data_IF_004046746558
#
_entry.id   IF_004046746558
#
_cell.length_a   1.000
_cell.length_b   1.000
_cell.length_c   1.000
_cell.angle_alpha   90.00
_cell.angle_beta   90.00
_cell.angle_gamma   90.00
#
_symmetry.space_group_name_H-M   'P 1'
#
loop_
_entity.id
_entity.type
_entity.pdbx_description
1 polymer ?
#
# COMPACT_ATOMS: atom_id res chain seq x y z
N UNK A 1 4.28 -16.79 32.50
CA UNK A 1 3.62 -17.39 31.22
C UNK A 1 2.72 -15.97 30.61
N UNK A 2 2.64 -15.12 29.49
CA UNK A 2 2.14 -13.97 29.34
C UNK A 2 2.88 -13.57 27.59
N UNK A 3 2.54 -14.20 26.94
CA UNK A 3 2.47 -14.18 24.72
C UNK A 3 1.10 -13.84 24.73
N UNK A 4 1.57 -12.03 24.86
CA UNK A 4 0.99 -11.35 23.68
C UNK A 4 -0.05 -11.56 22.33
N UNK A 5 -0.62 -12.41 22.28
CA UNK A 5 -1.07 -13.08 20.72
C UNK A 5 -1.49 -12.15 20.19
N UNK A 6 -1.22 -11.60 19.23
CA UNK A 6 -1.74 -10.64 18.05
C UNK A 6 -3.40 -11.03 18.40
N UNK A 7 -4.39 -9.83 18.15
CA UNK A 7 -5.29 -9.72 17.70
C UNK A 7 -5.47 -10.14 16.21
N UNK A 8 -6.13 -11.26 15.80
CA UNK A 8 -6.45 -11.74 14.37
C UNK A 8 -7.59 -10.52 13.70
N UNK A 9 -7.40 -9.57 13.58
CA UNK A 9 -7.98 -8.79 13.06
C UNK A 9 -8.48 -8.61 10.68
N UNK A 10 -9.49 -8.98 10.76
CA UNK A 10 -10.10 -9.18 8.72
C UNK A 10 -11.07 -8.60 8.58
N UNK A 11 -10.78 -7.86 7.34
CA UNK A 11 -11.90 -7.61 6.73
C UNK A 11 -12.90 -7.98 5.61
N UNK A 12 -13.71 -8.16 5.46
CA UNK A 12 -14.78 -8.73 5.03
C UNK A 12 -15.88 -8.16 4.53
N UNK A 13 -15.51 -7.98 2.94
CA UNK A 13 -16.84 -7.11 1.49
C UNK A 13 -17.68 -8.08 1.12
N UNK A 14 -18.70 -7.67 0.95
CA UNK A 14 -19.67 -8.00 0.15
C UNK A 14 -20.10 -7.03 -0.88
N UNK A 15 -19.52 -6.92 -2.01
CA UNK A 15 -20.01 -5.97 -3.17
C UNK A 15 -19.73 -6.87 -4.72
N UNK A 16 -20.73 -8.33 -4.37
CA UNK A 16 -20.72 -8.88 -5.73
C UNK A 16 -22.23 -8.70 -5.86
N UNK A 17 -23.09 -7.40 -5.68
CA UNK A 17 -24.24 -6.97 -6.56
C UNK A 17 -24.26 -5.47 -7.22
N UNK A 18 -24.64 -5.24 -8.24
CA UNK A 18 -24.58 -4.43 -9.12
C UNK A 18 -25.11 -3.16 -8.22
N UNK A 19 -26.29 -2.98 -6.94
CA UNK A 19 -26.47 -2.24 -6.40
C UNK A 19 -25.14 -1.64 -5.17
N UNK A 20 -24.34 -0.74 -4.70
CA UNK A 20 -23.65 -0.13 -4.43
C UNK A 20 -24.18 0.16 -3.12
N UNK A 21 -25.78 -0.23 -2.78
CA UNK A 21 -25.98 0.52 -1.69
C UNK A 21 -26.42 -0.44 -0.59
N UNK A 22 -26.34 -2.14 -1.04
CA UNK A 22 -26.49 -2.93 -0.99
C UNK A 22 -24.87 -3.88 -0.45
N UNK A 23 -23.45 -2.87 -0.40
CA UNK A 23 -21.96 -3.22 -0.44
C UNK A 23 -22.17 -3.01 1.55
N UNK A 24 -21.40 -4.07 1.70
CA UNK A 24 -21.14 -4.04 3.09
C UNK A 24 -19.59 -4.47 3.26
N UNK A 25 -18.89 -3.27 4.17
CA UNK A 25 -17.66 -3.55 4.80
C UNK A 25 -17.75 -3.91 6.24
N UNK A 26 -17.48 -5.27 6.91
CA UNK A 26 -17.45 -5.57 7.89
C UNK A 26 -16.08 -5.77 8.67
N UNK A 27 -15.33 -5.04 9.86
CA UNK A 27 -13.85 -5.27 10.45
C UNK A 27 -14.14 -6.20 11.29
N UNK A 28 -13.71 -7.41 11.71
CA UNK A 28 -13.93 -8.37 12.58
C UNK A 28 -13.16 -8.63 13.29
N UNK A 29 -12.68 -8.68 14.23
CA UNK A 29 -12.04 -9.30 15.20
C UNK A 29 -12.14 -10.56 15.38
N UNK A 30 -11.43 -11.85 14.83
CA UNK A 30 -11.83 -13.47 15.37
C UNK A 30 -10.95 -13.83 16.47
N UNK A 31 -11.47 -14.51 17.17
CA UNK A 31 -11.44 -14.88 18.59
C UNK A 31 -10.45 -16.42 17.76
N UNK A 32 -9.51 -16.20 19.07
CA UNK A 32 -8.50 -17.06 19.15
C UNK A 32 -9.01 -18.63 18.97
N UNK A 33 -10.22 -18.90 19.75
CA UNK A 33 -10.74 -20.14 19.03
C UNK A 33 -11.57 -20.43 17.94
N UNK A 34 -11.49 -19.60 16.77
CA UNK A 34 -11.98 -19.85 15.51
C UNK A 34 -10.63 -19.80 14.83
N UNK A 35 -9.62 -19.71 15.19
CA UNK A 35 -8.25 -19.64 14.62
C UNK A 35 -8.36 -21.42 13.95
N UNK A 36 -8.57 -22.57 14.40
CA UNK A 36 -8.16 -23.53 13.90
C UNK A 36 -9.89 -24.25 13.74
N UNK A 37 -10.81 -23.14 13.73
CA UNK A 37 -12.16 -23.58 13.78
C UNK A 37 -12.38 -23.70 12.12
N UNK A 38 -13.30 -23.89 11.12
CA UNK A 38 -13.81 -23.53 9.56
C UNK A 38 -14.18 -22.49 9.51
N UNK A 39 -13.91 -22.04 8.16
CA UNK A 39 -13.99 -20.91 7.38
C UNK A 39 -15.58 -20.55 7.62
N UNK A 40 -16.61 -21.72 7.56
CA UNK A 40 -17.92 -21.42 7.47
C UNK A 40 -18.18 -20.66 8.89
N UNK A 41 -17.70 -20.58 10.27
CA UNK A 41 -18.34 -19.96 11.03
C UNK A 41 -17.86 -18.13 10.94
N UNK A 42 -16.76 -18.07 10.12
CA UNK A 42 -16.96 -16.53 9.72
C UNK A 42 -17.66 -16.14 8.38
N UNK A 43 -18.45 -17.15 7.89
CA UNK A 43 -18.95 -16.55 6.81
C UNK A 43 -20.50 -16.40 7.37
N UNK A 44 -20.66 -16.77 8.72
CA UNK A 44 -21.68 -17.23 9.09
C UNK A 44 -22.00 -16.05 9.90
N UNK A 45 -20.88 -15.45 10.49
CA UNK A 45 -21.49 -14.32 11.54
C UNK A 45 -21.52 -13.16 10.44
N UNK A 46 -20.91 -12.97 9.26
CA UNK A 46 -21.16 -11.84 8.11
C UNK A 46 -22.67 -11.93 7.76
N UNK A 47 -23.36 -13.21 7.39
CA UNK A 47 -24.20 -13.18 7.01
C UNK A 47 -25.61 -12.84 7.96
N UNK A 48 -25.19 -13.36 9.42
CA UNK A 48 -26.52 -12.79 9.85
C UNK A 48 -26.11 -11.23 10.65
N UNK A 49 -24.91 -10.72 10.47
CA UNK A 49 -24.91 -9.14 10.62
C UNK A 49 -25.89 -8.66 9.10
N UNK A 50 -25.29 -9.25 7.97
CA UNK A 50 -25.84 -8.80 6.57
C UNK A 50 -27.49 -8.36 6.85
N UNK A 51 -28.18 -9.85 6.83
CA UNK A 51 -29.24 -10.06 6.74
C UNK A 51 -30.20 -9.17 8.04
N UNK A 52 -29.25 -8.87 9.04
CA UNK A 52 -29.75 -7.79 10.71
C UNK A 52 -29.56 -6.45 10.11
N UNK A 53 -29.07 -5.74 8.83
CA UNK A 53 -28.91 -4.48 8.17
C UNK A 53 -30.14 -4.62 6.87
N UNK A 54 -30.18 -5.76 5.92
CA UNK A 54 -30.54 -5.72 4.89
C UNK A 54 -31.97 -6.66 4.73
N UNK A 55 -32.47 -6.88 5.76
CA UNK A 55 -34.02 -7.47 5.62
C UNK A 55 -34.90 -7.83 4.34
N UNK A 56 -34.27 -6.39 3.18
CA UNK A 56 -35.15 -6.82 2.19
C UNK A 56 -34.56 -7.40 1.19
N UNK A 57 -33.15 -7.60 1.20
CA UNK A 57 -32.41 -8.27 0.46
C UNK A 57 -31.13 -9.33 1.43
N UNK A 58 -31.77 -10.49 1.84
CA UNK A 58 -31.17 -11.17 2.83
C UNK A 58 -30.19 -12.31 1.88
N UNK A 59 -29.36 -12.62 2.44
CA UNK A 59 -27.62 -13.56 1.76
C UNK A 59 -28.58 -14.91 2.38
N UNK A 60 -28.64 -15.80 1.52
CA UNK A 60 -28.24 -16.83 2.01
C UNK A 60 -27.45 -17.44 2.49
N UNK A 61 -27.06 -17.85 3.19
CA UNK A 61 -26.06 -18.64 3.80
C UNK A 61 -25.06 -19.77 3.11
N UNK A 62 -26.48 -20.55 2.69
CA UNK A 62 -25.88 -21.88 1.86
C UNK A 62 -25.38 -21.47 0.53
N UNK A 63 -25.93 -20.09 -0.62
CA UNK A 63 -25.53 -19.93 -1.21
C UNK A 63 -24.46 -18.92 -1.96
N UNK A 64 -23.50 -18.90 -1.23
CA UNK A 64 -22.58 -17.71 -0.73
C UNK A 64 -21.39 -18.52 0.33
N UNK A 65 -19.91 -18.34 -0.60
CA UNK A 65 -18.86 -18.20 0.27
C UNK A 65 -17.71 -17.08 0.08
N UNK A 66 -16.81 -17.31 0.92
CA UNK A 66 -15.71 -16.52 0.68
C UNK A 66 -14.79 -16.92 -0.08
N UNK A 67 -14.49 -15.60 -0.88
CA UNK A 67 -12.90 -15.37 -1.67
C UNK A 67 -12.05 -14.46 -1.39
N UNK A 68 -11.09 -14.69 -2.00
CA UNK A 68 -9.86 -13.31 -1.60
C UNK A 68 -10.13 -12.31 -3.16
N UNK A 69 -9.52 -11.13 -3.14
CA UNK A 69 -9.63 -10.26 -3.85
C UNK A 69 -8.93 -10.92 -5.27
N UNK A 70 -7.83 -12.02 -5.16
CA UNK A 70 -7.05 -12.34 -6.28
C UNK A 70 -7.81 -13.56 -6.78
N UNK A 71 -9.10 -13.66 -7.08
CA UNK A 71 -9.86 -14.78 -7.29
C UNK A 71 -9.76 -15.88 -6.58
N UNK A 72 -9.09 -16.14 -5.92
CA UNK A 72 -9.16 -17.57 -4.90
C UNK A 72 -10.17 -17.42 -4.38
N UNK A 73 -10.82 -18.49 -4.12
CA UNK A 73 -11.93 -19.08 -3.82
C UNK A 73 -11.24 -19.86 -2.66
N UNK A 74 -12.01 -19.97 -1.03
CA UNK A 74 -12.05 -20.17 0.01
C UNK A 74 -13.20 -21.10 0.39
N UNK A 75 -13.21 -22.25 0.52
CA UNK A 75 -13.73 -23.56 0.54
C UNK A 75 -14.22 -23.43 1.78
N UNK A 76 -15.41 -23.87 2.17
CA UNK A 76 -16.62 -23.34 3.50
C UNK A 76 -16.12 -24.18 4.63
N UNK A 77 -14.87 -25.31 4.13
CA UNK A 77 -14.54 -26.32 5.14
C UNK A 77 -13.25 -25.98 5.38
N UNK A 78 -12.55 -25.14 5.16
CA UNK A 78 -11.54 -24.66 5.45
C UNK A 78 -10.45 -24.14 7.20
N UNK A 79 -9.51 -23.94 7.34
CA UNK A 79 -8.84 -24.03 8.60
C UNK A 79 -8.80 -22.01 8.16
N UNK A 80 -9.64 -21.48 9.20
CA UNK A 80 -9.44 -20.27 9.20
C UNK A 80 -7.67 -19.66 9.53
N UNK A 81 -6.89 -20.13 10.21
CA UNK A 81 -5.60 -19.79 9.89
C UNK A 81 -4.70 -20.00 9.22
N UNK A 82 -5.21 -21.50 8.47
CA UNK A 82 -4.29 -21.62 7.21
C UNK A 82 -4.44 -20.72 5.89
N UNK A 83 -5.44 -20.39 6.12
CA UNK A 83 -5.93 -19.39 4.65
C UNK A 83 -6.14 -18.01 4.97
N UNK A 84 -6.63 -17.85 6.00
CA UNK A 84 -6.92 -16.57 6.24
C UNK A 84 -5.75 -15.59 7.14
N UNK A 85 -5.44 -15.02 6.85
CA UNK A 85 -4.09 -14.02 7.86
C UNK A 85 -4.53 -12.78 8.35
N UNK A 86 -3.90 -12.72 9.36
CA UNK A 86 -4.17 -10.96 10.16
C UNK A 86 -3.81 -10.47 9.40
N UNK A 87 -5.15 -9.20 9.11
CA UNK A 87 -5.34 -8.03 8.54
C UNK A 87 -5.70 -8.48 6.73
N UNK A 88 -5.93 -9.75 6.42
CA UNK A 88 -6.72 -10.47 5.40
C UNK A 88 -8.25 -9.10 4.82
N UNK A 89 -8.28 -9.09 3.60
CA UNK A 89 -9.13 -8.47 3.47
C UNK A 89 -9.99 -9.57 2.55
N UNK A 90 -11.19 -9.99 2.72
CA UNK A 90 -11.84 -11.65 2.58
C UNK A 90 -13.26 -11.06 1.92
N UNK A 91 -13.15 -11.49 0.50
CA UNK A 91 -15.04 -11.11 0.26
C UNK A 91 -15.93 -12.64 0.18
N UNK A 92 -16.99 -12.24 -0.01
CA UNK A 92 -18.16 -12.65 0.16
C UNK A 92 -18.96 -12.86 -1.12
N UNK A 93 -18.82 -13.60 -1.93
CA UNK A 93 -19.69 -14.08 -3.43
C UNK A 93 -20.64 -14.69 -3.61
N UNK A 94 -21.15 -14.80 -4.24
CA UNK A 94 -22.43 -15.92 -4.67
C UNK A 94 -21.87 -16.90 -5.74
N UNK A 95 -22.59 -17.94 -5.30
CA UNK A 95 -22.35 -19.28 -5.95
C UNK A 95 -22.12 -20.25 -5.47
N UNK A 96 -21.71 -21.78 -5.54
CA UNK A 96 -21.67 -22.75 -4.68
C UNK A 96 -20.22 -22.85 -4.51
N UNK A 97 -19.85 -22.66 -3.16
CA UNK A 97 -18.87 -23.28 -2.32
C UNK A 97 -17.58 -24.51 -3.17
N UNK A 98 -17.03 -24.46 -3.78
CA UNK A 98 -15.97 -25.28 -4.25
C UNK A 98 -15.44 -26.48 -3.11
N UNK A 99 -16.25 -27.67 -3.64
CA UNK A 99 -16.27 -28.96 -3.18
C UNK A 99 -14.45 -28.96 -2.71
N UNK A 100 -13.72 -29.78 -1.37
CA UNK A 100 -12.72 -29.93 -1.42
C UNK A 100 -11.70 -30.77 -2.46
N UNK A 101 -12.92 -31.23 -3.64
CA UNK A 101 -12.06 -32.27 -4.30
C UNK A 101 -12.00 -31.34 -5.66
N UNK A 102 -12.14 -29.98 -5.84
CA UNK A 102 -12.26 -29.34 -7.21
C UNK A 102 -10.91 -28.36 -6.90
N UNK A 103 -10.25 -28.62 -6.02
CA UNK A 103 -8.65 -28.29 -5.61
C UNK A 103 -7.63 -28.78 -6.34
N UNK A 104 -8.23 -30.22 -7.12
CA UNK A 104 -7.18 -30.99 -7.55
C UNK A 104 -7.84 -31.25 -8.95
N UNK A 105 -8.68 -31.24 -10.15
CA UNK A 105 -9.31 -30.60 -10.89
C UNK A 105 -8.84 -29.83 -11.70
N UNK A 106 -7.91 -29.34 -12.58
CA UNK A 106 -7.76 -28.51 -13.45
C UNK A 106 -9.00 -29.12 -14.92
N UNK A 107 -9.71 -28.17 -15.37
CA UNK A 107 -10.48 -27.90 -16.53
C UNK A 107 -9.90 -27.49 -17.68
N UNK A 108 -8.97 -28.79 -18.02
CA UNK A 108 -8.41 -28.87 -19.29
C UNK A 108 -9.88 -28.39 -20.48
N UNK A 109 -10.34 -27.41 -20.73
CA UNK A 109 -10.89 -27.50 -22.00
C UNK A 109 -10.79 -28.06 -23.16
N UNK A 110 -11.93 -28.97 -23.48
CA UNK A 110 -11.83 -29.93 -24.80
C UNK A 110 -12.07 -28.70 -26.15
N UNK A 111 -11.60 -29.02 -27.15
CA UNK A 111 -11.47 -28.29 -28.08
C UNK A 111 -10.22 -29.54 -29.27
N UNK A 112 -10.61 -30.34 -30.00
CA UNK A 112 -10.53 -30.95 -31.29
C UNK A 112 -9.08 -30.86 -31.61
N UNK A 113 -8.22 -32.03 -31.74
CA UNK A 113 -6.90 -32.21 -32.83
C UNK A 113 -7.26 -33.56 -34.26
N UNK A 114 -7.29 -33.01 -34.87
CA UNK A 114 -6.61 -33.95 -36.24
C UNK A 114 -5.66 -35.29 -35.89
N UNK A 115 -5.71 -36.31 -36.16
CA UNK A 115 -5.50 -37.57 -35.92
C UNK A 115 -3.98 -38.02 -36.71
N UNK A 116 -3.05 -38.45 -35.59
CA UNK A 116 -1.88 -39.66 -35.40
C UNK A 116 -1.03 -39.98 -36.69
N UNK A 117 0.08 -40.00 -36.77
CA UNK A 117 0.90 -41.13 -37.04
C UNK A 117 1.63 -41.90 -35.60
N UNK A 118 2.25 -43.36 -36.22
CA UNK A 118 2.42 -44.11 -35.02
C UNK A 118 4.07 -43.84 -34.51
N UNK A 119 4.03 -44.27 -32.75
CA UNK A 119 5.54 -44.45 -32.46
C UNK A 119 5.72 -45.87 -33.18
N UNK A 120 7.22 -45.72 -33.56
CA UNK A 120 8.13 -46.87 -33.80
C UNK A 120 9.21 -46.21 -33.04
N UNK A 121 9.81 -47.50 -31.40
CA UNK A 121 10.80 -47.86 -31.15
C UNK A 121 10.93 -46.77 -30.34
N UNK A 122 11.33 -47.47 -29.08
CA UNK A 122 11.97 -46.67 -27.82
C UNK A 122 13.44 -46.98 -28.20
N UNK A 123 14.71 -45.91 -27.55
CA UNK A 123 15.20 -47.44 -26.25
C UNK A 123 15.52 -46.22 -25.54
N UNK A 124 15.04 -46.55 -24.30
CA UNK A 124 15.73 -46.90 -22.79
C UNK A 124 17.12 -45.33 -22.57
N UNK A 125 17.11 -45.30 -21.16
CA UNK A 125 18.11 -44.93 -20.00
C UNK A 125 18.07 -43.50 -19.87
N UNK A 126 18.12 -42.81 -18.93
CA UNK A 126 18.62 -43.65 -16.99
C UNK A 126 17.74 -43.07 -16.18
N UNK A 127 17.41 -44.50 -15.17
CA UNK A 127 16.89 -44.26 -13.94
C UNK A 127 17.79 -42.85 -13.53
N UNK A 128 17.09 -42.08 -12.09
CA UNK A 128 17.77 -41.33 -11.08
C UNK A 128 16.71 -41.50 -10.18
N UNK A 129 16.94 -42.21 -9.14
CA UNK A 129 16.09 -43.01 -8.17
C UNK A 129 15.05 -41.95 -7.73
N UNK A 130 13.89 -42.11 -7.13
CA UNK A 130 12.80 -41.49 -6.29
C UNK A 130 13.72 -41.66 -5.00
N UNK A 131 14.04 -40.42 -4.34
CA UNK A 131 14.33 -40.18 -2.84
C UNK A 131 12.66 -40.18 -1.91
N UNK A 132 12.94 -40.80 -0.80
CA UNK A 132 11.62 -40.89 0.24
C UNK A 132 11.54 -39.49 0.46
N UNK A 133 10.16 -39.57 0.99
CA UNK A 133 9.68 -38.44 1.43
C UNK A 133 10.23 -36.98 2.41
N UNK A 134 11.80 -37.23 1.30
CA UNK A 134 12.46 -35.71 1.69
C UNK A 134 12.25 -34.11 1.96
N UNK A 135 12.28 -33.80 3.49
CA UNK A 135 11.35 -32.17 3.83
C UNK A 135 11.38 -31.48 2.65
N UNK A 136 10.43 -31.18 1.52
CA UNK A 136 10.46 -30.39 0.31
C UNK A 136 10.75 -28.85 1.02
N UNK A 137 11.09 -27.85 0.66
CA UNK A 137 11.71 -26.61 1.21
C UNK A 137 11.29 -25.86 0.02
N UNK A 138 9.95 -24.65 0.15
CA UNK A 138 9.93 -23.09 -0.48
C UNK A 138 11.40 -22.58 -1.14
N UNK A 139 11.27 -22.59 -2.25
CA UNK A 139 12.48 -21.34 -3.12
C UNK A 139 12.09 -20.14 -2.70
N UNK A 140 12.75 -19.46 -2.15
CA UNK A 140 12.76 -17.69 -1.72
C UNK A 140 13.27 -16.78 -2.59
N UNK A 141 13.74 -17.47 -3.77
CA UNK A 141 14.06 -16.44 -4.64
C UNK A 141 13.00 -15.92 -5.93
N UNK A 142 13.22 -14.22 -6.35
CA UNK A 142 12.34 -13.95 -6.70
C UNK A 142 11.41 -14.51 -7.97
N UNK A 143 10.05 -14.89 -8.55
CA UNK A 143 9.69 -15.06 -9.11
C UNK A 143 9.61 -16.87 -9.09
N UNK A 144 10.56 -17.45 -8.29
CA UNK A 144 10.11 -19.15 -8.99
C UNK A 144 9.36 -19.83 -8.07
N UNK A 145 9.47 -19.36 -6.71
CA UNK A 145 7.89 -20.17 -5.94
C UNK A 145 7.98 -21.41 -6.12
N UNK A 146 8.72 -22.46 -6.42
CA UNK A 146 8.72 -24.05 -6.67
C UNK A 146 9.05 -24.40 -4.97
N UNK A 147 8.71 -25.32 -4.97
CA UNK A 147 9.28 -26.55 -3.90
C UNK A 147 10.12 -27.54 -4.56
N UNK A 148 11.46 -27.46 -3.69
CA UNK A 148 12.76 -28.31 -3.70
C UNK A 148 12.87 -29.05 -3.08
N UNK A 149 13.86 -30.61 -3.18
CA UNK A 149 14.50 -31.11 -2.25
C UNK A 149 15.12 -30.66 -2.12
N UNK A 150 16.24 -30.49 -0.85
CA UNK A 150 17.85 -29.81 -0.36
C UNK A 150 18.54 -31.03 -0.64
N UNK A 151 18.19 -31.92 -0.63
CA UNK A 151 19.04 -33.43 -0.91
C UNK A 151 19.13 -32.95 -3.19
N UNK A 152 18.19 -32.99 -3.68
CA UNK A 152 18.30 -32.97 -5.11
C UNK A 152 18.29 -31.66 -5.54
N UNK A 153 18.97 -30.56 -5.71
CA UNK A 153 19.19 -29.54 -6.34
C UNK A 153 20.24 -29.19 -7.24
N UNK A 154 19.89 -29.35 -8.46
CA UNK A 154 21.24 -29.72 -9.59
C UNK A 154 21.26 -27.91 -10.14
N UNK A 155 22.56 -27.74 -10.51
CA UNK A 155 22.37 -26.51 -11.12
C UNK A 155 21.79 -26.07 -12.27
N UNK A 156 21.10 -25.15 -12.45
CA UNK A 156 20.40 -24.34 -13.32
C UNK A 156 18.89 -25.06 -13.02
N UNK A 157 18.10 -25.92 -12.02
CA UNK A 157 17.21 -26.21 -11.56
C UNK A 157 16.10 -25.18 -11.32
N UNK A 158 16.72 -23.76 -10.71
CA UNK A 158 15.36 -22.68 -10.38
C UNK A 158 15.52 -21.50 -11.77
N UNK A 159 14.53 -20.83 -11.81
CA UNK A 159 14.55 -19.87 -12.76
C UNK A 159 14.03 -18.49 -11.73
N UNK A 160 14.84 -17.59 -11.65
CA UNK A 160 14.67 -16.55 -10.75
C UNK A 160 14.62 -15.32 -11.21
N UNK A 161 14.38 -14.17 -10.91
CA UNK A 161 14.72 -12.66 -10.78
C UNK A 161 15.66 -12.51 -10.27
N UNK A 162 16.91 -11.83 -10.47
CA UNK A 162 17.92 -11.14 -9.25
C UNK A 162 17.51 -10.15 -8.46
N UNK A 163 16.54 -9.57 -9.37
CA UNK A 163 16.25 -7.82 -8.31
C UNK A 163 14.43 -8.13 -8.20
N UNK A 164 14.12 -7.02 -7.19
CA UNK A 164 12.93 -7.08 -6.77
C UNK A 164 12.15 -6.35 -7.83
N UNK A 165 10.23 -6.89 -7.64
CA UNK A 165 9.44 -6.05 -8.36
C UNK A 165 9.27 -4.83 -8.39
N UNK A 166 9.11 -4.21 -8.74
CA UNK A 166 8.67 -2.63 -9.28
C UNK A 166 7.36 -2.46 -10.19
N UNK A 167 6.17 -1.45 -9.00
CA UNK A 167 5.11 -0.83 -8.93
C UNK A 167 5.15 0.17 -9.62
N UNK A 168 4.94 0.83 -10.90
CA UNK A 168 4.40 1.96 -11.26
C UNK A 168 3.26 2.34 -12.15
N UNK A 169 2.77 3.25 -12.03
CA UNK A 169 1.05 3.68 -12.61
C UNK A 169 0.43 2.61 -13.56
N UNK A 170 0.53 1.97 -12.35
CA UNK A 170 -0.54 0.33 -12.99
C UNK A 170 0.31 -1.04 -13.55
N UNK A 171 1.43 -0.30 -13.83
CA UNK A 171 2.51 -1.29 -14.79
C UNK A 171 3.33 -1.91 -13.69
N UNK A 172 3.42 -3.51 -13.47
CA UNK A 172 4.15 -4.05 -12.66
C UNK A 172 5.20 -4.93 -13.36
N UNK A 173 6.67 -4.71 -13.19
CA UNK A 173 7.73 -5.47 -13.99
C UNK A 173 8.34 -5.77 -12.72
N UNK A 174 9.61 -6.82 -13.39
CA UNK A 174 10.38 -7.18 -12.46
C UNK A 174 11.71 -6.25 -12.51
N UNK A 175 12.68 -5.36 -11.37
CA UNK A 175 13.24 -4.66 -11.87
C UNK A 175 14.88 -4.90 -13.00
N UNK A 176 15.10 -6.17 -12.79
CA UNK A 176 16.20 -6.89 -13.91
C UNK A 176 15.09 -7.21 -15.22
N UNK A 177 14.02 -6.97 -15.70
CA UNK A 177 13.27 -7.20 -16.54
C UNK A 177 12.49 -6.23 -16.89
N UNK A 178 12.83 -4.74 -16.96
CA UNK A 178 12.03 -3.71 -17.50
C UNK A 178 11.60 -3.55 -18.52
N UNK A 179 11.30 -4.41 -19.84
CA UNK A 179 10.96 -4.66 -20.69
C UNK A 179 9.71 -5.87 -20.51
N UNK A 180 9.78 -6.68 -19.56
CA UNK A 180 8.86 -7.81 -19.12
C UNK A 180 7.71 -7.09 -18.30
N UNK A 181 6.60 -5.58 -19.13
CA UNK A 181 5.71 -4.75 -18.51
C UNK A 181 4.26 -5.80 -18.44
N UNK A 182 3.65 -5.51 -17.43
CA UNK A 182 2.57 -6.62 -17.49
C UNK A 182 1.56 -5.47 -16.43
N UNK A 183 0.17 -5.69 -17.01
CA UNK A 183 -0.93 -4.44 -16.14
C UNK A 183 -1.89 -5.83 -15.18
N UNK A 184 -1.71 -6.67 -15.61
CA UNK A 184 -2.23 -7.63 -14.84
C UNK A 184 -1.28 -8.09 -13.32
N UNK A 185 -1.82 -8.58 -12.61
CA UNK A 185 -1.36 -9.46 -11.41
C UNK A 185 -0.79 -10.93 -12.06
N UNK A 186 -1.88 -11.24 -12.74
CA UNK A 186 -1.64 -12.97 -13.09
C UNK A 186 -0.70 -13.02 -14.13
N UNK A 187 -0.71 -12.09 -15.00
CA UNK A 187 0.51 -11.95 -16.43
C UNK A 187 1.60 -11.55 -15.41
N UNK A 188 1.66 -10.82 -14.71
CA UNK A 188 3.11 -10.35 -13.60
C UNK A 188 3.71 -11.96 -12.89
N UNK A 189 3.06 -12.85 -12.44
CA UNK A 189 3.04 -13.91 -11.56
C UNK A 189 3.86 -15.14 -12.94
N UNK A 190 3.42 -14.33 -14.08
CA UNK A 190 3.73 -15.85 -14.95
C UNK A 190 5.15 -15.66 -15.45
N UNK A 191 5.19 -14.03 -15.24
CA UNK A 191 6.68 -13.83 -16.12
C UNK A 191 7.95 -14.63 -15.60
N UNK A 192 7.96 -15.18 -16.32
CA UNK A 192 9.86 -16.52 -16.23
C UNK A 192 10.96 -15.51 -15.69
N UNK A 193 11.83 -16.25 -14.63
CA UNK A 193 12.80 -15.69 -14.03
C UNK A 193 13.72 -15.71 -15.36
N UNK A 194 14.58 -14.50 -15.10
CA UNK A 194 15.52 -14.38 -16.29
C UNK A 194 16.81 -14.66 -16.03
N UNK A 195 17.22 -15.70 -14.51
CA UNK A 195 18.68 -15.83 -14.72
C UNK A 195 18.29 -17.64 -14.23
N UNK A 196 19.16 -18.44 -14.17
CA UNK A 196 19.38 -19.68 -13.90
C UNK A 196 20.39 -20.32 -12.24
N UNK A 197 19.85 -20.71 -11.57
CA UNK A 197 20.86 -21.03 -10.56
C UNK A 197 20.21 -22.55 -10.21
N UNK A 198 20.69 -22.50 -8.52
CA UNK A 198 20.43 -23.99 -7.67
C UNK A 198 19.28 -22.79 -7.02
N UNK A 199 18.30 -23.75 -6.54
CA UNK A 199 16.98 -23.36 -5.45
C UNK A 199 17.72 -22.90 -4.12
N UNK A 200 17.23 -21.99 -3.33
CA UNK A 200 17.86 -21.63 -2.00
C UNK A 200 16.65 -21.09 -1.27
N UNK A 201 16.56 -21.91 -0.07
CA UNK A 201 15.71 -20.98 1.24
C UNK A 201 15.89 -20.02 2.32
N UNK A 202 17.33 -19.40 1.61
CA UNK A 202 17.56 -17.99 2.25
C UNK A 202 17.16 -16.78 1.07
N UNK A 203 16.64 -16.11 1.95
CA UNK A 203 15.82 -14.87 1.31
C UNK A 203 17.42 -14.13 0.43
N UNK A 204 17.50 -13.77 -1.19
CA UNK A 204 18.23 -12.51 -1.43
C UNK A 204 18.47 -11.60 -0.48
N UNK A 205 19.69 -11.23 -0.31
CA UNK A 205 20.27 -9.40 0.52
C UNK A 205 19.17 -8.48 -0.52
N UNK A 206 18.44 -7.55 0.31
CA UNK A 206 17.85 -6.49 -0.70
C UNK A 206 18.57 -5.35 -0.52
N UNK A 207 19.04 -4.38 -1.66
CA UNK A 207 19.38 -3.41 -1.20
C UNK A 207 17.85 -2.47 -1.42
N UNK A 208 17.48 -2.00 -0.34
CA UNK A 208 16.30 -1.15 -0.07
C UNK A 208 15.66 -0.71 -1.28
N UNK A 209 14.98 -0.89 -1.60
CA UNK A 209 13.91 -0.39 -2.90
C UNK A 209 13.28 0.89 -3.30
N UNK A 210 13.52 1.41 -3.93
CA UNK A 210 12.48 2.81 -4.51
C UNK A 210 11.80 2.60 -4.93
N UNK A 211 10.16 1.80 -3.73
CA UNK A 211 9.12 1.39 -4.25
C UNK A 211 8.20 0.21 -3.23
N UNK A 212 7.60 0.90 -2.65
CA UNK A 212 6.75 -0.13 -1.23
C UNK A 212 7.42 -1.60 -0.99
N UNK A 213 8.24 -1.29 -0.55
CA UNK A 213 8.51 -2.14 0.82
C UNK A 213 8.16 -2.06 2.37
N UNK A 214 7.22 -2.66 2.88
CA UNK A 214 7.52 -1.84 4.39
C UNK A 214 8.33 -1.76 5.46
N UNK A 215 9.13 -0.74 5.46
CA UNK A 215 10.34 -0.15 6.26
C UNK A 215 9.91 -0.85 7.59
N UNK A 216 9.19 -1.20 8.02
CA UNK A 216 9.10 -1.26 9.64
C UNK A 216 10.01 -2.82 10.14
N UNK A 217 10.32 -3.58 9.34
CA UNK A 217 11.05 -4.25 9.75
C UNK A 217 12.82 -4.15 9.49
N UNK A 218 13.31 -3.01 9.25
CA UNK A 218 14.69 -3.13 9.20
C UNK A 218 15.50 -2.16 10.14
N UNK A 219 14.74 -1.53 10.95
CA UNK A 219 15.45 -0.46 11.44
C UNK A 219 16.07 -0.38 12.84
N UNK A 220 16.52 -1.80 13.22
CA UNK A 220 17.28 -2.56 14.31
C UNK A 220 19.22 -1.58 14.12
N UNK A 221 18.99 -0.49 14.10
CA UNK A 221 19.99 0.48 14.67
C UNK A 221 21.16 0.68 13.57
N UNK A 222 21.39 1.71 13.14
CA UNK A 222 22.60 2.31 13.29
C UNK A 222 22.73 3.83 12.31
N UNK A 223 21.20 4.00 11.40
CA UNK A 223 21.55 5.50 10.97
C UNK A 223 21.06 6.21 12.08
N UNK A 224 21.33 7.28 12.53
CA UNK A 224 21.52 8.19 13.12
C UNK A 224 19.71 8.74 13.22
N UNK A 225 18.73 8.41 13.67
CA UNK A 225 17.68 9.06 14.33
C UNK A 225 17.67 10.39 14.73
N UNK A 226 17.82 10.95 13.84
CA UNK A 226 17.33 12.59 13.86
C UNK A 226 16.04 12.82 14.27
N UNK A 227 15.91 12.94 16.00
CA UNK A 227 14.63 12.91 16.68
C UNK A 227 13.64 13.81 15.98
N UNK A 228 12.99 12.89 15.30
CA UNK A 228 11.72 13.80 14.77
C UNK A 228 10.86 14.77 15.84
N UNK A 229 10.74 15.99 15.74
CA UNK A 229 10.18 16.83 16.59
C UNK A 229 8.85 16.20 17.29
N UNK A 230 8.44 16.30 18.33
CA UNK A 230 7.12 15.97 19.05
C UNK A 230 6.31 17.42 17.62
N UNK A 231 4.91 17.25 17.82
CA UNK A 231 4.11 17.08 17.16
C UNK A 231 3.91 18.87 18.01
N UNK A 232 4.45 18.71 19.43
CA UNK A 232 3.90 20.48 19.65
C UNK A 232 5.36 20.94 19.90
N UNK A 233 6.78 20.46 19.58
CA UNK A 233 7.41 20.78 19.02
C UNK A 233 7.90 21.42 17.39
N UNK A 234 7.24 20.48 16.40
CA UNK A 234 7.14 21.28 15.76
C UNK A 234 5.73 22.13 15.40
N UNK A 235 4.83 22.50 16.36
CA UNK A 235 3.60 23.56 16.08
C UNK A 235 4.21 24.38 16.93
N UNK A 236 5.37 24.30 17.84
CA UNK A 236 6.46 25.61 18.93
C UNK A 236 7.12 26.48 17.79
N UNK A 237 7.86 25.49 16.81
CA UNK A 237 8.31 25.87 15.85
C UNK A 237 7.82 26.82 14.84
N UNK A 238 6.59 26.40 14.40
CA UNK A 238 5.76 27.26 13.39
C UNK A 238 5.47 28.04 14.19
N UNK A 239 5.00 28.12 15.03
CA UNK A 239 4.86 29.28 15.69
C UNK A 239 5.84 30.63 16.20
N UNK A 240 7.34 30.16 16.72
CA UNK A 240 8.21 30.72 16.55
C UNK A 240 8.52 30.90 15.10
N UNK A 241 8.68 30.80 14.26
CA UNK A 241 8.43 30.68 12.56
C UNK A 241 7.91 32.24 12.35
N UNK A 242 6.25 31.61 12.92
CA UNK A 242 5.72 33.19 12.57
C UNK A 242 5.62 34.04 13.42
N UNK A 243 6.40 34.19 14.23
CA UNK A 243 7.17 35.08 15.19
C UNK A 243 8.56 35.77 14.66
N UNK A 244 9.45 35.34 13.98
CA UNK A 244 10.61 35.68 13.28
C UNK A 244 10.56 37.02 12.93
N UNK A 245 11.75 37.72 13.00
CA UNK A 245 11.43 39.23 12.42
C UNK A 245 11.67 39.00 10.51
N UNK A 246 10.89 39.42 9.96
CA UNK A 246 11.65 38.97 8.27
C UNK A 246 9.92 38.17 7.87
N UNK A 247 9.07 37.57 8.64
CA UNK A 247 8.30 36.88 7.89
C UNK A 247 6.90 37.95 7.55
N UNK A 248 5.95 37.50 6.35
CA UNK A 248 4.69 38.03 5.78
C UNK A 248 3.96 38.76 6.78
N UNK A 249 3.90 37.77 8.04
CA UNK A 249 2.54 38.21 9.22
C UNK A 249 2.89 38.88 9.99
N UNK A 250 4.22 38.84 10.43
CA UNK A 250 4.59 39.87 11.09
C UNK A 250 4.89 41.18 10.22
N UNK A 251 5.36 41.32 9.08
CA UNK A 251 4.79 42.50 8.30
C UNK A 251 3.75 42.95 7.50
N UNK A 252 2.86 42.04 7.68
CA UNK A 252 1.14 42.68 7.95
C UNK A 252 0.89 43.26 9.21
N UNK A 253 0.96 42.57 10.06
CA UNK A 253 0.92 43.08 11.86
C UNK A 253 1.64 44.61 11.60
N UNK A 254 2.56 44.71 11.59
CA UNK A 254 2.99 46.18 10.97
C UNK A 254 2.74 47.40 10.68
N UNK A 255 2.28 46.76 9.43
CA UNK A 255 1.63 47.89 8.27
C UNK A 255 0.22 48.19 8.84
N UNK A 256 -0.55 47.44 9.38
CA UNK A 256 -1.44 47.76 9.95
C UNK A 256 -1.77 48.59 11.55
N UNK A 257 -0.14 48.28 12.44
CA UNK A 257 0.05 49.34 13.56
C UNK A 257 0.49 50.77 12.80
N UNK A 258 1.36 51.31 11.79
CA UNK A 258 1.73 52.16 10.92
C UNK A 258 0.16 53.01 10.85
N UNK A 259 -0.75 52.16 9.88
CA UNK A 259 -1.72 52.48 9.54
C UNK A 259 -2.13 53.11 10.79
N UNK A 260 -2.70 52.75 12.03
CA UNK A 260 -3.49 53.48 12.87
C UNK A 260 -2.71 54.35 13.44
N UNK A 261 -1.32 54.51 13.81
CA UNK A 261 -0.56 55.18 14.08
C UNK A 261 -0.53 56.62 13.44
N UNK A 262 -0.37 56.34 11.85
CA UNK A 262 -1.24 57.81 10.72
C UNK A 262 -2.38 58.50 11.07
N UNK A 263 -3.02 57.22 10.98
CA UNK A 263 -4.86 57.97 11.45
C UNK A 263 -5.02 58.80 12.75
N UNK A 264 -4.03 58.32 13.74
CA UNK A 264 -4.01 59.10 15.23
C UNK A 264 -3.24 60.30 14.97
N UNK A 265 -2.17 60.68 13.76
CA UNK A 265 -1.55 62.03 13.76
C UNK A 265 -2.16 62.48 12.80
N UNK A 266 -3.66 62.20 12.14
CA UNK A 266 -4.79 62.95 11.02
C UNK A 266 -4.44 62.44 10.02
N UNK A 267 -3.20 61.73 9.61
CA UNK A 267 -3.60 61.27 8.58
C UNK A 267 -4.22 60.33 8.06
N UNK A 268 -5.52 60.56 6.76
CA UNK A 268 -6.39 59.61 6.21
C UNK A 268 -6.09 58.12 6.12
N UNK A 269 -6.58 57.17 6.50
CA UNK A 269 -6.30 55.94 6.56
C UNK A 269 -6.13 55.51 5.04
N UNK A 270 -7.30 55.67 4.16
CA UNK A 270 -7.67 55.58 2.90
C UNK A 270 -6.22 56.26 1.55
N UNK A 271 -5.47 57.06 2.23
CA UNK A 271 -3.75 57.58 1.70
C UNK A 271 -3.09 56.56 2.09
N UNK A 272 -2.95 55.75 2.94
CA UNK A 272 -2.14 54.31 3.67
C UNK A 272 -2.93 53.75 2.69
N UNK A 273 -3.87 53.12 2.75
CA UNK A 273 -4.25 52.18 1.85
C UNK A 273 -3.96 51.95 0.36
N UNK A 274 -4.04 53.23 -0.52
CA UNK A 274 -3.49 53.52 -1.53
C UNK A 274 -2.47 53.35 -1.33
N UNK A 275 -1.20 53.60 -0.79
CA UNK A 275 -0.13 53.70 -1.02
C UNK A 275 0.60 52.38 -0.61
N UNK A 276 -0.54 51.49 0.62
CA UNK A 276 0.06 50.06 0.61
C UNK A 276 -0.01 49.37 -1.14
N UNK A 277 -1.26 49.69 -0.97
CA UNK A 277 -1.84 48.48 -2.62
C UNK A 277 -0.66 49.07 -3.59
N UNK A 278 -0.66 50.26 -3.95
CA UNK A 278 0.35 50.76 -5.08
C UNK A 278 2.04 50.29 -5.42
N UNK A 279 2.39 49.79 -3.91
CA UNK A 279 3.72 48.83 -3.29
C UNK A 279 3.43 47.56 -3.52
N UNK A 280 2.61 47.48 -3.00
CA UNK A 280 2.06 45.38 -3.11
C UNK A 280 2.26 44.91 -4.82
N UNK A 281 1.68 45.91 -5.95
CA UNK A 281 1.65 45.95 -7.17
C UNK A 281 2.99 45.54 -7.68
N UNK A 282 3.81 46.40 -7.06
CA UNK A 282 5.33 46.59 -7.25
C UNK A 282 5.99 45.00 -6.80
N UNK A 283 5.97 45.01 -5.71
CA UNK A 283 6.41 43.88 -5.38
C UNK A 283 5.92 41.93 -5.11
N UNK A 284 5.13 41.98 -5.95
CA UNK A 284 4.04 40.77 -6.17
C UNK A 284 3.70 40.07 -4.98
N UNK A 285 3.16 41.22 -4.18
CA UNK A 285 2.39 40.89 -2.78
C UNK A 285 3.93 39.83 -1.81
N UNK A 286 4.69 40.43 -1.85
CA UNK A 286 5.71 40.00 -1.02
C UNK A 286 5.36 40.81 0.06
N UNK A 287 5.07 41.13 1.27
CA UNK A 287 4.71 41.81 2.43
C UNK A 287 5.92 42.49 3.04
N UNK A 288 6.79 41.79 3.29
CA UNK A 288 8.12 42.27 3.91
C UNK A 288 8.96 43.14 3.10
N UNK A 289 9.12 42.84 1.99
CA UNK A 289 9.62 43.97 1.07
C UNK A 289 8.50 45.30 1.06
N UNK A 290 6.96 45.14 0.52
CA UNK A 290 6.47 46.17 0.92
C UNK A 290 6.76 47.23 2.10
N UNK A 291 6.63 46.67 3.34
CA UNK A 291 6.70 46.93 4.73
C UNK A 291 8.41 47.77 5.13
N UNK A 292 9.37 47.06 4.11
CA UNK A 292 10.35 47.73 4.29
C UNK A 292 10.28 49.18 3.33
N UNK A 293 9.85 49.36 2.18
CA UNK A 293 9.83 50.42 1.42
C UNK A 293 8.75 51.46 1.76
N UNK A 294 7.88 51.13 2.24
CA UNK A 294 6.65 51.90 3.23
C UNK A 294 7.64 52.56 4.38
N UNK A 295 8.13 52.16 5.54
CA UNK A 295 9.20 52.71 6.29
C UNK A 295 10.18 53.48 5.80
N UNK A 296 10.68 53.37 4.48
CA UNK A 296 12.01 54.14 4.46
C UNK A 296 11.52 55.44 3.54
N UNK A 297 10.75 55.55 2.56
CA UNK A 297 9.47 56.48 2.37
C UNK A 297 9.07 57.11 3.16
N UNK A 298 8.18 57.09 4.38
CA UNK A 298 8.29 57.72 5.57
C UNK A 298 9.18 58.19 5.92
N UNK A 299 10.62 57.48 6.21
CA UNK A 299 11.47 57.77 7.20
C UNK A 299 12.67 58.93 6.59
N UNK A 300 12.32 59.09 4.91
CA UNK A 300 12.86 60.30 4.18
C UNK A 300 12.31 61.14 4.36
N UNK A 301 10.99 61.06 3.76
CA UNK A 301 9.86 62.25 3.81
C UNK A 301 9.92 62.93 5.35
N UNK A 302 10.03 62.12 6.51
CA UNK A 302 10.10 62.98 7.79
C UNK A 302 11.87 63.39 8.15
N UNK A 303 12.74 62.95 8.20
CA UNK A 303 14.17 63.08 7.63
C UNK A 303 14.30 64.94 6.77
N UNK A 304 13.44 65.03 6.03
CA UNK A 304 13.45 66.37 4.92
C UNK A 304 12.74 67.52 5.82
N UNK A 305 11.61 67.27 6.48
CA UNK A 305 11.11 67.86 7.14
C UNK A 305 11.67 68.26 8.32
N UNK A 306 12.56 67.36 8.87
CA UNK A 306 12.96 67.93 10.22
C UNK A 306 14.86 69.09 9.75
N UNK A 307 14.86 69.19 8.44
CA UNK A 307 15.75 69.85 7.75
C UNK A 307 15.39 71.24 7.26
N UNK A 308 14.70 71.61 7.17
CA UNK A 308 13.64 72.58 7.08
C UNK A 308 13.31 73.50 8.14
#
# INVERSE_FOLDING_TARGET
FGGGGSAMKVFLHYEDNEDKDLHKTSKITLPKTWLTGECRAVLKLFVDSYNKKFEANPLDFDAVHLAFDHGGTVANECVVNEFIRPGSDVYIKHGPAPSVESMTASPVATAASPPTPPPTAAPASSAAAAPEPGKLVMCKRFGCQTKYDIANNPEGSCRYHRLPPVFHETVKFWACCPDKKRYSWDSFMQVQGCMTGRHTDVKPDQPSVLGGSDVRAGNDGSQSREKLKSIDEFNAERRMQASAPGNAGEAIAKMYQLRQALEKGGVDGGIFDAAKEATMKRHGGNHVAVLQEINDRISETLGNLAKE
#
